data_IF_959349748485
#
_entry.id   IF_959349748485
#
_cell.length_a   1.000
_cell.length_b   1.000
_cell.length_c   1.000
_cell.angle_alpha   90.00
_cell.angle_beta   90.00
_cell.angle_gamma   90.00
#
_symmetry.space_group_name_H-M   'P 1'
#
loop_
_entity.id
_entity.type
_entity.pdbx_description
1 polymer ?
#
# COMPACT_ATOMS: atom_id res chain seq x y z
N UNK A 1 -16.34 -0.29 7.96
CA UNK A 1 -15.50 0.26 7.30
C UNK A 1 -15.44 1.05 6.39
N UNK A 2 -15.00 2.23 6.47
CA UNK A 2 -15.02 3.20 4.95
C UNK A 2 -14.36 3.25 3.98
N UNK A 3 -14.28 2.90 2.67
CA UNK A 3 -13.54 3.08 1.72
C UNK A 3 -13.04 4.22 1.30
N UNK A 4 -11.93 5.03 1.07
CA UNK A 4 -11.95 6.19 0.36
C UNK A 4 -11.70 6.11 -1.39
N UNK A 5 -11.62 6.67 -1.49
CA UNK A 5 -11.15 7.12 -3.18
C UNK A 5 -11.64 8.42 -3.35
N UNK A 6 -9.96 9.12 -4.16
CA UNK A 6 -10.10 10.60 -4.62
C UNK A 6 -9.60 11.03 -5.68
N UNK A 7 -10.00 11.93 -6.61
CA UNK A 7 -9.29 12.00 -8.27
C UNK A 7 -9.55 13.84 -8.52
N UNK A 8 -8.94 14.13 -9.11
CA UNK A 8 -8.83 15.34 -9.53
C UNK A 8 -10.16 15.06 -10.48
N UNK A 9 -11.18 16.63 -10.58
CA UNK A 9 -11.98 16.86 -11.55
C UNK A 9 -11.28 17.31 -12.55
N UNK A 10 -10.29 18.57 -12.97
CA UNK A 10 -10.45 19.27 -14.04
C UNK A 10 -11.58 19.53 -14.98
N UNK A 11 -12.46 20.39 -14.27
CA UNK A 11 -13.64 21.10 -14.17
C UNK A 11 -14.93 19.73 -14.47
N UNK A 12 -14.95 18.41 -14.57
CA UNK A 12 -15.59 17.68 -14.65
C UNK A 12 -16.19 17.00 -13.27
N UNK A 13 -16.38 17.22 -12.60
CA UNK A 13 -17.34 17.06 -11.52
C UNK A 13 -17.73 15.50 -11.29
N UNK A 14 -19.01 15.37 -11.90
CA UNK A 14 -20.12 15.30 -12.61
C UNK A 14 -19.47 13.40 -12.92
N UNK A 15 -18.39 13.67 -14.03
CA UNK A 15 -18.07 12.90 -14.79
C UNK A 15 -16.98 11.60 -13.74
N UNK A 16 -16.27 12.63 -13.05
CA UNK A 16 -15.51 11.56 -12.23
C UNK A 16 -16.22 11.17 -11.05
N UNK A 17 -16.92 11.91 -10.08
CA UNK A 17 -18.22 11.01 -8.90
C UNK A 17 -18.69 9.89 -10.10
N UNK A 18 -19.34 9.95 -11.03
CA UNK A 18 -19.71 8.98 -11.64
C UNK A 18 -18.40 7.34 -11.88
N UNK A 19 -17.20 8.19 -11.92
CA UNK A 19 -16.21 7.15 -12.51
C UNK A 19 -15.33 6.56 -11.09
N UNK A 20 -16.10 7.33 -9.69
CA UNK A 20 -15.02 7.36 -8.30
C UNK A 20 -16.11 5.90 -8.12
N UNK A 21 -17.33 6.40 -7.93
CA UNK A 21 -18.88 5.42 -7.33
C UNK A 21 -18.71 4.11 -8.18
N UNK A 22 -18.30 3.87 -9.92
CA UNK A 22 -18.21 2.76 -10.55
C UNK A 22 -17.05 1.91 -9.59
N UNK A 23 -15.85 2.53 -8.98
CA UNK A 23 -14.69 1.96 -8.87
C UNK A 23 -14.85 1.60 -7.07
N UNK A 24 -15.80 2.33 -6.63
CA UNK A 24 -16.21 1.28 -5.22
C UNK A 24 -17.85 0.92 -5.21
N UNK A 25 -17.47 -0.23 -5.80
CA UNK A 25 -19.01 -0.59 -5.54
C UNK A 25 -19.47 -0.99 -3.90
N UNK A 26 -20.47 0.18 -3.54
CA UNK A 26 -20.83 -0.32 -2.41
C UNK A 26 -22.79 0.21 -2.17
N UNK A 27 -23.32 0.01 -1.43
CA UNK A 27 -24.83 0.63 -1.06
C UNK A 27 -24.81 2.02 -0.52
N UNK A 28 -23.68 2.41 -0.13
CA UNK A 28 -23.99 3.51 0.94
C UNK A 28 -23.07 4.34 0.41
N UNK A 29 -23.07 5.83 -0.09
CA UNK A 29 -21.74 6.51 -0.30
C UNK A 29 -22.34 8.13 -0.01
N UNK A 30 -20.76 8.75 0.51
CA UNK A 30 -21.02 10.14 0.29
C UNK A 30 -19.90 11.05 -0.47
N UNK A 31 -20.13 12.03 -0.82
CA UNK A 31 -19.45 12.91 -1.67
C UNK A 31 -18.92 14.18 -1.29
N UNK A 32 -17.20 14.60 -1.31
CA UNK A 32 -17.25 15.42 -1.19
C UNK A 32 -16.15 15.95 -2.52
N UNK A 33 -16.53 17.49 -2.57
CA UNK A 33 -15.89 17.94 -3.05
C UNK A 33 -14.79 19.22 -2.73
N UNK A 34 -13.30 18.98 -2.93
CA UNK A 34 -12.43 20.30 -2.36
C UNK A 34 -11.58 20.77 -3.23
N UNK A 35 -11.74 21.93 -3.44
CA UNK A 35 -10.96 22.53 -4.54
C UNK A 35 -11.12 21.63 -5.75
N UNK A 36 -9.35 21.05 -6.88
CA UNK A 36 -10.00 20.21 -7.71
C UNK A 36 -10.13 18.92 -7.71
N UNK A 37 -10.50 18.49 -6.63
CA UNK A 37 -10.70 16.78 -6.00
C UNK A 37 -12.23 16.68 -5.75
N UNK A 38 -12.57 15.64 -6.29
CA UNK A 38 -13.17 14.68 -6.15
C UNK A 38 -13.43 13.25 -4.64
N UNK A 39 -13.61 13.84 -3.20
CA UNK A 39 -13.24 12.43 -2.52
C UNK A 39 -15.00 11.47 -2.57
N UNK A 40 -14.94 10.15 -2.71
CA UNK A 40 -16.22 9.31 -2.92
C UNK A 40 -15.61 8.46 -1.83
N UNK A 41 -16.40 8.43 -0.95
CA UNK A 41 -16.37 7.56 0.38
C UNK A 41 -17.26 6.39 0.24
N UNK A 42 -17.50 5.06 0.11
CA UNK A 42 -18.13 3.83 0.37
C UNK A 42 -18.39 2.91 1.54
N UNK A 43 -19.47 2.53 1.83
CA UNK A 43 -19.79 1.71 2.66
C UNK A 43 -20.82 0.95 3.08
N UNK A 44 -20.29 -0.37 3.15
CA UNK A 44 -21.44 -1.28 3.34
C UNK A 44 -22.83 -0.64 4.40
N UNK A 45 -22.67 0.11 5.22
CA UNK A 45 -23.48 0.84 6.04
C UNK A 45 -23.91 2.26 5.70
N UNK A 46 -24.77 2.62 6.38
CA UNK A 46 -25.22 3.75 6.76
C UNK A 46 -24.57 4.25 8.00
N UNK A 47 -22.96 4.75 7.62
CA UNK A 47 -21.96 5.16 8.61
C UNK A 47 -21.93 6.82 8.25
N UNK A 48 -21.32 7.68 9.52
CA UNK A 48 -20.47 8.93 9.06
C UNK A 48 -19.31 8.94 8.27
N UNK A 49 -19.17 9.67 7.75
CA UNK A 49 -17.58 9.97 7.36
C UNK A 49 -17.00 11.02 8.55
N UNK A 50 -16.17 10.57 9.48
CA UNK A 50 -15.92 11.19 10.31
C UNK A 50 -14.61 11.89 9.91
N UNK A 51 -13.69 11.35 9.50
CA UNK A 51 -12.73 12.04 8.14
C UNK A 51 -13.01 13.35 7.78
N UNK A 52 -14.24 13.58 7.25
CA UNK A 52 -14.56 15.06 6.52
C UNK A 52 -14.96 15.74 7.51
N UNK A 53 -15.59 15.46 8.87
CA UNK A 53 -16.08 16.08 9.85
C UNK A 53 -14.79 16.72 10.23
N UNK A 54 -13.69 16.21 10.73
CA UNK A 54 -12.35 16.47 11.11
C UNK A 54 -11.91 17.65 10.76
N UNK A 55 -11.96 17.25 8.95
CA UNK A 55 -11.18 18.25 8.24
C UNK A 55 -11.90 19.54 8.03
N UNK A 56 -13.03 19.93 8.36
CA UNK A 56 -14.14 20.62 8.51
C UNK A 56 -13.81 21.39 9.81
N UNK A 57 -14.36 20.66 11.18
CA UNK A 57 -13.74 20.96 12.53
C UNK A 57 -12.74 21.65 12.58
N UNK A 58 -11.12 21.29 12.09
CA UNK A 58 -10.04 21.30 12.05
C UNK A 58 -9.66 22.95 11.27
N UNK A 59 -10.38 22.90 10.29
CA UNK A 59 -10.40 24.21 9.59
C UNK A 59 -11.12 25.10 10.01
N UNK A 60 -12.00 24.67 10.63
CA UNK A 60 -12.99 26.03 11.65
C UNK A 60 -12.72 26.16 13.20
N UNK A 61 -11.71 25.31 13.99
CA UNK A 61 -11.32 25.67 15.13
C UNK A 61 -9.99 26.51 14.55
N UNK A 62 -9.27 26.97 13.39
CA UNK A 62 -8.11 27.18 13.19
C UNK A 62 -6.48 26.51 13.27
N UNK A 63 -6.74 25.37 13.33
CA UNK A 63 -5.96 24.28 13.20
C UNK A 63 -4.88 23.64 12.45
N UNK A 64 -6.58 23.66 11.30
CA UNK A 64 -5.45 23.63 9.59
C UNK A 64 -5.94 24.47 8.82
N UNK A 65 -4.83 25.40 8.01
CA UNK A 65 -5.66 26.28 6.42
C UNK A 65 -6.27 25.36 5.78
N UNK A 66 -7.04 25.75 4.88
CA UNK A 66 -7.77 25.30 3.65
C UNK A 66 -6.75 24.85 2.78
N UNK A 67 -5.61 25.34 2.40
CA UNK A 67 -4.96 24.58 1.81
C UNK A 67 -3.51 24.65 2.26
N UNK A 68 -3.47 24.20 3.64
CA UNK A 68 -2.32 23.73 4.12
C UNK A 68 -1.23 22.32 3.45
N UNK A 69 0.01 22.61 2.93
CA UNK A 69 0.85 21.37 2.24
C UNK A 69 1.37 20.41 3.17
N UNK A 70 0.86 20.33 4.66
CA UNK A 70 1.42 19.57 5.11
C UNK A 70 0.78 18.46 5.54
N UNK A 71 0.94 17.29 5.72
CA UNK A 71 0.07 16.34 6.08
C UNK A 71 -0.04 16.23 7.39
N UNK A 72 -1.57 16.28 7.98
CA UNK A 72 -1.37 16.48 9.25
C UNK A 72 -2.79 14.46 9.69
N UNK A 73 -2.09 14.50 10.91
CA UNK A 73 -2.32 12.80 10.99
C UNK A 73 -3.76 13.24 12.22
N UNK A 74 -5.01 12.75 12.07
CA UNK A 74 -6.15 12.76 13.22
C UNK A 74 -6.20 11.14 13.61
N UNK A 75 -5.83 11.01 15.00
CA UNK A 75 -5.79 9.56 16.04
C UNK A 75 -7.23 9.76 16.51
N UNK A 76 -8.04 9.16 16.23
CA UNK A 76 -10.02 8.96 17.34
C UNK A 76 -9.94 7.40 17.52
N UNK A 77 -9.93 6.98 18.71
CA UNK A 77 -10.63 5.86 19.52
C UNK A 77 -12.38 5.90 18.95
N UNK A 78 -12.44 4.90 18.15
CA UNK A 78 -13.67 4.59 17.41
C UNK A 78 -14.48 3.33 17.83
N UNK A 79 -15.03 2.76 18.59
CA UNK A 79 -15.76 1.26 18.17
C UNK A 79 -14.72 0.55 18.66
N UNK A 80 -13.84 0.61 19.92
CA UNK A 80 -12.74 0.07 20.54
C UNK A 80 -11.33 -0.28 19.34
N UNK A 81 -11.31 0.78 18.70
CA UNK A 81 -10.34 0.74 17.72
C UNK A 81 -9.66 2.09 17.51
N UNK A 82 -8.61 2.11 17.10
CA UNK A 82 -7.28 3.14 16.61
C UNK A 82 -8.03 3.80 14.96
N UNK A 83 -8.66 4.64 15.05
CA UNK A 83 -8.96 5.24 13.45
C UNK A 83 -7.92 5.88 12.94
N UNK A 84 -7.14 6.24 12.27
CA UNK A 84 -6.33 6.87 11.50
C UNK A 84 -6.86 7.70 9.92
N UNK A 85 -6.81 9.30 10.27
CA UNK A 85 -7.31 10.25 9.15
C UNK A 85 -5.84 11.09 8.14
N UNK A 86 -5.85 10.64 6.95
CA UNK A 86 -4.41 11.68 7.24
C UNK A 86 -5.11 12.81 5.91
N UNK A 87 -4.59 13.87 6.48
CA UNK A 87 -5.22 15.30 5.93
C UNK A 87 -4.31 16.32 5.52
N UNK A 88 -4.28 16.65 4.22
CA UNK A 88 -3.31 17.56 3.62
C UNK A 88 -4.14 17.97 2.32
N UNK A 89 -3.29 19.00 2.11
CA UNK A 89 -3.53 19.88 0.64
C UNK A 89 -5.40 20.02 0.90
N UNK A 90 -5.74 20.69 2.22
CA UNK A 90 -7.21 20.79 2.26
C UNK A 90 -8.46 19.44 2.06
N UNK A 91 -8.00 18.44 2.11
CA UNK A 91 -8.61 16.97 2.21
C UNK A 91 -8.14 15.99 2.83
N UNK A 92 -8.97 15.51 3.07
CA UNK A 92 -8.65 13.66 3.27
C UNK A 92 -8.18 13.13 2.41
N UNK A 93 -7.21 12.37 2.87
CA UNK A 93 -6.04 11.72 1.92
C UNK A 93 -6.54 10.60 2.36
N UNK A 94 -6.19 9.80 3.06
CA UNK A 94 -6.50 8.61 3.39
C UNK A 94 -7.03 8.35 4.58
N UNK A 95 -7.26 6.91 4.85
CA UNK A 95 -8.24 6.33 6.32
C UNK A 95 -7.54 5.30 6.55
N UNK A 96 -7.17 4.47 8.03
CA UNK A 96 -6.77 3.73 8.19
C UNK A 96 -7.10 3.13 9.51
N UNK A 97 -7.43 1.91 9.63
CA UNK A 97 -7.92 1.48 10.96
C UNK A 97 -6.40 1.25 11.64
N UNK A 98 -5.97 1.72 12.86
CA UNK A 98 -3.89 1.79 12.66
C UNK A 98 -3.84 0.11 13.46
N UNK A 99 -3.04 0.54 12.36
CA UNK A 99 -1.66 -0.36 12.80
C UNK A 99 -0.07 0.25 12.55
N UNK A 100 0.02 1.21 13.55
CA UNK A 100 1.72 1.89 13.47
C UNK A 100 1.67 2.96 12.34
N UNK A 101 0.62 3.51 11.33
CA UNK A 101 0.75 4.02 10.23
C UNK A 101 0.95 5.45 10.61
N UNK A 102 0.39 5.90 12.12
CA UNK A 102 0.18 7.50 12.47
C UNK A 102 1.85 8.24 12.17
N UNK A 103 2.27 7.56 12.32
CA UNK A 103 4.17 8.62 12.64
C UNK A 103 4.52 9.07 11.43
N UNK A 104 3.71 9.10 10.10
CA UNK A 104 4.15 9.87 9.33
C UNK A 104 3.59 10.90 9.07
N UNK A 105 2.83 11.64 9.82
CA UNK A 105 2.28 12.66 9.73
C UNK A 105 3.30 14.32 10.32
N UNK A 106 3.24 15.23 9.80
CA UNK A 106 4.21 16.47 10.34
C UNK A 106 3.72 16.54 11.69
N UNK A 107 2.40 16.60 11.75
CA UNK A 107 1.26 16.84 13.04
C UNK A 107 0.10 15.72 13.54
N UNK A 108 0.05 15.48 14.34
CA UNK A 108 -0.55 14.51 15.40
C UNK A 108 -1.89 14.64 16.20
N UNK A 109 -2.69 15.05 15.93
CA UNK A 109 -4.35 15.47 16.85
C UNK A 109 -4.83 13.99 17.24
N UNK A 110 -4.72 14.06 18.96
CA UNK A 110 -5.29 12.74 19.34
C UNK A 110 -6.32 13.35 20.06
N UNK A 111 -7.59 12.17 19.63
CA UNK A 111 -8.76 12.46 19.85
C UNK A 111 -8.73 11.09 21.03
N UNK A 112 -8.68 11.37 22.33
CA UNK A 112 -8.95 10.04 23.16
C UNK A 112 -10.55 9.93 23.77
N UNK A 113 -11.04 8.54 23.91
CA UNK A 113 -12.02 8.56 24.40
C UNK A 113 -11.80 8.08 26.43
N UNK A 114 -13.03 7.91 27.20
CA UNK A 114 -12.48 7.77 28.37
C UNK A 114 -12.07 6.31 28.92
N UNK A 115 -12.39 5.50 27.95
CA UNK A 115 -11.76 4.12 27.62
C UNK A 115 -10.77 3.58 26.81
N UNK A 116 -10.21 5.03 26.25
CA UNK A 116 -8.94 4.51 25.19
C UNK A 116 -7.57 3.77 25.79
N UNK A 117 -7.35 2.64 24.67
CA UNK A 117 -5.58 2.20 25.43
C UNK A 117 -4.81 3.53 25.08
N UNK A 118 -3.76 3.98 25.79
CA UNK A 118 -2.76 4.63 25.99
C UNK A 118 -2.08 4.45 24.40
N UNK A 119 -2.29 5.20 23.92
CA UNK A 119 -0.63 5.44 22.86
C UNK A 119 0.43 6.25 23.23
N UNK A 120 1.47 5.37 22.88
CA UNK A 120 2.75 5.82 22.88
C UNK A 120 3.22 7.53 22.69
N UNK A 121 3.09 8.12 23.41
CA UNK A 121 3.13 9.71 23.45
C UNK A 121 4.24 10.14 22.48
N UNK A 122 4.33 11.26 21.54
CA UNK A 122 5.29 11.51 20.79
C UNK A 122 5.32 13.51 21.15
N UNK A 123 6.84 14.28 21.38
CA UNK A 123 6.10 15.39 21.75
C UNK A 123 5.79 16.37 21.41
N UNK A 124 5.32 16.07 19.82
CA UNK A 124 4.36 16.76 19.16
C UNK A 124 3.02 16.78 18.93
N UNK A 125 2.30 16.16 19.93
CA UNK A 125 1.00 15.27 19.97
C UNK A 125 0.17 16.14 20.21
N UNK A 126 -1.12 17.20 19.89
CA UNK A 126 -1.58 17.72 19.89
C UNK A 126 -3.29 16.92 20.23
N UNK A 127 -3.54 17.79 22.07
CA UNK A 127 -4.66 16.37 22.17
C UNK A 127 -5.58 16.93 22.44
N UNK A 128 -6.91 16.66 21.76
CA UNK A 128 -8.16 17.29 20.92
C UNK A 128 -9.42 16.79 22.42
N UNK A 129 -9.86 17.74 23.08
CA UNK A 129 -11.26 17.48 24.17
C UNK A 129 -11.86 16.16 22.93
N UNK A 130 -12.57 15.11 24.00
CA UNK A 130 -13.49 14.34 22.95
C UNK A 130 -14.84 15.41 22.76
N UNK A 131 -15.39 14.81 20.86
CA UNK A 131 -16.34 15.80 20.72
C UNK A 131 -17.35 16.20 21.89
N UNK A 132 -17.94 17.19 22.08
CA UNK A 132 -19.14 17.51 22.79
C UNK A 132 -20.58 17.07 22.19
N UNK A 133 -21.51 16.11 22.73
CA UNK A 133 -22.77 16.02 21.76
C UNK A 133 -23.13 16.64 21.03
N UNK A 134 -23.26 18.12 21.33
CA UNK A 134 -23.43 18.87 20.60
C UNK A 134 -22.49 19.14 18.81
N UNK A 135 -21.44 18.79 18.74
CA UNK A 135 -20.76 18.34 17.40
C UNK A 135 -20.53 17.28 17.35
N UNK A 136 -21.22 16.45 18.02
CA UNK A 136 -21.49 14.88 17.42
C UNK A 136 -22.92 15.22 16.91
N UNK A 137 -23.77 15.66 17.00
CA UNK A 137 -24.99 15.68 16.21
C UNK A 137 -24.72 16.44 14.82
N UNK A 138 -23.84 17.09 14.53
CA UNK A 138 -23.62 17.68 12.89
C UNK A 138 -22.67 16.47 12.41
N UNK A 139 -22.44 14.98 12.65
CA UNK A 139 -21.79 14.00 12.01
C UNK A 139 -23.35 13.59 11.15
N UNK A 140 -24.66 14.07 11.32
CA UNK A 140 -25.26 13.76 10.52
C UNK A 140 -25.67 14.30 8.65
N UNK A 141 -24.96 15.19 9.06
CA UNK A 141 -24.09 16.10 7.62
C UNK A 141 -23.68 15.48 6.94
N UNK A 142 -22.74 14.59 7.39
CA UNK A 142 -21.31 13.71 6.32
C UNK A 142 -21.63 12.22 6.71
N UNK A 143 -23.13 11.76 6.69
CA UNK A 143 -23.62 10.52 6.67
C UNK A 143 -23.60 10.00 5.15
N UNK A 144 -22.94 8.72 4.85
CA UNK A 144 -23.18 8.01 3.71
C UNK A 144 -24.24 7.68 3.22
N UNK A 145 -24.82 8.12 2.19
CA UNK A 145 -26.45 8.06 1.71
C UNK A 145 -26.48 6.44 0.98
N UNK A 146 -27.91 5.96 0.84
CA UNK A 146 -28.02 5.27 0.34
C UNK A 146 -28.05 5.37 -0.97
N UNK A 147 -27.51 4.56 -2.75
CA UNK A 147 -27.43 5.07 -3.91
C UNK A 147 -29.06 4.90 -3.96
N UNK A 148 -29.32 6.23 -4.04
CA UNK A 148 -30.91 5.90 -4.39
C UNK A 148 -30.93 5.06 -5.94
N UNK A 149 -31.20 3.62 -6.10
CA UNK A 149 -31.20 3.39 -6.94
C UNK A 149 -32.37 3.76 -7.89
N UNK A 150 -32.16 5.11 -9.05
CA UNK A 150 -33.12 5.13 -9.54
C UNK A 150 -33.65 4.13 -10.61
N UNK A 151 -34.60 2.98 -10.05
CA UNK A 151 -35.48 2.03 -10.98
C UNK A 151 -35.69 2.83 -12.21
N UNK A 152 -35.26 3.08 -13.76
CA UNK A 152 -35.93 3.40 -14.71
C UNK A 152 -37.26 3.55 -14.47
N UNK A 153 -38.21 4.49 -14.41
CA UNK A 153 -39.52 4.79 -14.03
C UNK A 153 -40.09 4.10 -15.45
N UNK A 154 -40.58 3.00 -15.48
CA UNK A 154 -41.34 2.33 -16.28
C UNK A 154 -43.05 3.26 -16.32
N UNK A 155 -42.45 4.69 -17.12
CA UNK A 155 -43.07 5.97 -17.49
C UNK A 155 -43.07 6.16 -18.46
N UNK A 156 -43.37 5.90 -19.90
CA UNK A 156 -44.57 5.23 -20.47
C UNK A 156 -44.52 5.12 -22.30
N UNK A 157 -45.33 4.78 -22.66
CA UNK A 157 -45.96 4.87 -24.21
C UNK A 157 -44.19 4.69 -25.31
N UNK A 158 -44.71 3.91 -25.78
CA UNK A 158 -43.91 3.92 -27.22
C UNK A 158 -43.05 2.68 -27.24
N UNK A 159 -42.72 1.67 -27.33
CA UNK A 159 -41.40 0.60 -27.53
C UNK A 159 -41.42 -0.46 -27.41
N UNK A 160 -42.72 -0.87 -27.45
CA UNK A 160 -42.34 -2.00 -27.13
C UNK A 160 -42.93 -3.65 -28.84
N UNK A 161 -42.63 -3.44 -29.52
CA UNK A 161 -42.24 -3.55 -30.78
C UNK A 161 -40.70 -3.47 -31.70
N UNK A 162 -39.91 -4.71 -31.43
CA UNK A 162 -39.41 -4.70 -32.51
C UNK A 162 -37.68 -6.15 -32.07
N UNK A 163 -38.11 -6.82 -30.68
CA UNK A 163 -37.26 -7.27 -29.94
C UNK A 163 -38.12 -8.89 -30.01
N UNK A 164 -38.76 -9.19 -30.73
CA UNK A 164 -39.75 -10.31 -31.26
C UNK A 164 -39.37 -10.22 -32.72
N UNK A 165 -38.70 -9.56 -33.63
CA UNK A 165 -38.55 -9.74 -34.88
C UNK A 165 -37.43 -10.32 -34.98
N UNK A 166 -36.26 -10.77 -34.09
CA UNK A 166 -35.11 -10.62 -34.80
C UNK A 166 -34.83 -12.82 -34.49
N UNK A 167 -35.88 -13.48 -33.46
CA UNK A 167 -35.94 -14.89 -33.55
C UNK A 167 -36.96 -15.70 -34.09
N UNK A 168 -37.36 -15.15 -35.32
CA UNK A 168 -37.69 -15.83 -36.68
C UNK A 168 -37.72 -16.11 -37.40
N UNK A 169 -36.03 -16.16 -38.04
CA UNK A 169 -36.05 -16.20 -39.77
C UNK A 169 -34.38 -16.86 -39.12
N UNK A 170 -34.60 -17.75 -38.89
CA UNK A 170 -33.30 -18.64 -38.59
C UNK A 170 -33.58 -19.85 -39.12
N UNK A 171 -34.38 -20.65 -39.54
CA UNK A 171 -34.47 -21.91 -40.02
C UNK A 171 -34.86 -21.89 -41.97
N UNK A 172 -34.77 -21.09 -42.96
CA UNK A 172 -34.67 -21.26 -44.30
C UNK A 172 -33.75 -21.09 -45.43
N UNK A 173 -32.80 -21.84 -45.74
CA UNK A 173 -32.67 -21.76 -46.37
C UNK A 173 -31.15 -22.29 -47.04
N UNK A 174 -30.77 -23.60 -46.71
CA UNK A 174 -29.72 -24.63 -47.07
C UNK A 174 -30.05 -24.75 -48.66
N UNK A 175 -29.07 -23.78 -49.92
CA UNK A 175 -29.19 -24.25 -50.88
C UNK A 175 -28.80 -23.18 -51.86
N UNK A 176 -27.25 -22.82 -52.43
CA UNK A 176 -26.94 -23.15 -53.12
C UNK A 176 -25.15 -22.63 -53.82
N UNK A 177 -24.25 -23.84 -53.95
CA UNK A 177 -23.15 -23.70 -54.70
C UNK A 177 -22.97 -23.05 -55.78
N UNK A 178 -21.50 -22.18 -56.10
CA UNK A 178 -21.10 -22.20 -57.03
C UNK A 178 -21.24 -21.19 -57.93
N UNK A 179 -20.19 -19.98 -58.05
CA UNK A 179 -19.39 -19.83 -58.91
C UNK A 179 -17.95 -18.83 -59.06
N UNK A 180 -16.97 -19.06 -59.74
CA UNK A 180 -15.69 -18.71 -59.08
C UNK A 180 -15.55 -17.39 -60.13
N UNK A 181 -14.28 -16.52 -59.91
CA UNK A 181 -13.80 -16.23 -60.58
C UNK A 181 -13.52 -14.02 -60.62
N UNK A 182 -12.17 -13.44 -60.02
CA UNK A 182 -11.44 -12.94 -59.89
C UNK A 182 -11.73 -11.07 -61.15
N UNK A 183 -12.01 -10.76 -59.94
CA UNK A 183 -10.98 -8.95 -60.04
C UNK A 183 -9.88 -8.61 -59.04
N UNK A 184 -9.15 -8.58 -59.59
CA UNK A 184 -8.10 -7.83 -57.96
C UNK A 184 -8.36 -6.70 -57.51
N UNK A 185 -7.73 -6.49 -56.25
CA UNK A 185 -6.90 -5.35 -56.06
C UNK A 185 -7.66 -3.92 -55.23
N UNK A 186 -7.20 -3.34 -54.62
CA UNK A 186 -7.33 -2.39 -53.43
C UNK A 186 -8.74 -2.01 -52.33
N UNK A 187 -8.38 -2.05 -51.22
CA UNK A 187 -8.07 -0.58 -50.40
C UNK A 187 -7.90 -1.56 -49.01
N UNK A 188 -7.15 -1.55 -48.76
CA UNK A 188 -7.23 -1.72 -47.03
C UNK A 188 -8.11 -0.95 -45.85
N UNK A 189 -8.54 -1.60 -45.13
CA UNK A 189 -9.60 -0.69 -43.99
C UNK A 189 -8.30 -0.48 -43.27
N UNK A 190 -8.20 0.46 -42.71
CA UNK A 190 -7.34 1.39 -41.86
C UNK A 190 -7.73 0.74 -40.03
N UNK A 191 -6.67 -0.27 -39.99
CA UNK A 191 -7.11 -0.91 -38.29
C UNK A 191 -7.41 0.87 -37.45
N UNK A 192 -8.85 0.45 -37.11
CA UNK A 192 -9.28 1.69 -36.10
C UNK A 192 -9.16 0.96 -34.92
N UNK A 193 -7.42 0.91 -34.54
CA UNK A 193 -7.78 0.64 -32.90
C UNK A 193 -7.55 1.74 -32.25
N UNK A 194 -9.53 1.55 -31.20
CA UNK A 194 -9.48 2.20 -30.15
C UNK A 194 -8.11 2.09 -28.91
N UNK A 195 -7.37 3.17 -29.01
CA UNK A 195 -6.67 2.91 -27.86
C UNK A 195 -7.12 2.18 -26.82
N UNK A 196 -6.86 1.21 -26.01
CA UNK A 196 -6.77 0.30 -24.64
C UNK A 196 -6.75 1.86 -23.68
N UNK A 197 -7.49 1.81 -23.50
CA UNK A 197 -7.02 2.91 -22.34
C UNK A 197 -6.89 2.37 -21.02
N UNK A 198 -5.56 1.83 -20.88
CA UNK A 198 -5.37 1.35 -19.52
C UNK A 198 -5.23 1.72 -18.60
N UNK A 199 -6.56 1.54 -17.14
CA UNK A 199 -6.53 2.25 -16.33
C UNK A 199 -5.40 3.19 -15.70
N UNK A 200 -5.12 4.33 -14.96
CA UNK A 200 -3.56 5.12 -15.03
C UNK A 200 -2.96 4.23 -13.64
N UNK A 201 -3.92 3.38 -13.20
CA UNK A 201 -3.12 3.36 -11.86
C UNK A 201 -3.24 1.34 -11.99
N UNK A 202 -3.18 0.79 -12.76
CA UNK A 202 -3.04 -0.32 -13.26
C UNK A 202 -1.25 -1.17 -13.02
N UNK A 203 -0.11 0.27 -13.50
CA UNK A 203 0.91 -0.25 -13.56
C UNK A 203 0.72 -0.07 -12.30
N UNK A 204 0.90 0.98 -11.25
CA UNK A 204 1.09 0.55 -9.97
C UNK A 204 0.74 -0.66 -9.65
N UNK A 205 -0.49 -0.82 -9.65
CA UNK A 205 -0.66 -2.45 -8.79
C UNK A 205 -0.09 -2.95 -9.21
N UNK A 206 0.35 -3.53 -10.45
CA UNK A 206 1.24 -4.21 -11.19
C UNK A 206 2.65 -4.61 -10.59
N UNK A 207 2.95 -3.15 -10.44
CA UNK A 207 4.60 -2.82 -9.97
C UNK A 207 4.25 -3.48 -8.77
N UNK A 208 3.70 -3.11 -7.86
CA UNK A 208 3.32 -3.65 -6.17
C UNK A 208 2.71 -5.27 -6.00
N UNK A 209 2.31 -5.86 -6.80
CA UNK A 209 1.74 -6.94 -6.73
C UNK A 209 3.10 -8.54 -6.77
N UNK A 210 3.72 -7.66 -7.70
CA UNK A 210 4.80 -8.57 -8.10
C UNK A 210 6.24 -7.90 -7.42
N UNK A 211 6.10 -6.94 -6.35
CA UNK A 211 7.27 -6.76 -5.64
C UNK A 211 7.37 -7.68 -4.07
N UNK A 212 9.07 -7.74 -3.79
CA UNK A 212 9.08 -8.44 -2.22
C UNK A 212 8.82 -7.53 -1.60
N UNK A 213 8.01 -7.97 -0.26
CA UNK A 213 8.01 -6.80 0.81
C UNK A 213 8.63 -6.84 1.65
N UNK A 214 9.34 -5.31 1.95
CA UNK A 214 10.82 -5.01 2.27
C UNK A 214 10.46 -5.32 3.93
N UNK A 215 9.30 -5.19 4.15
CA UNK A 215 9.16 -5.13 5.80
C UNK A 215 9.14 -6.70 6.17
N UNK A 216 8.58 -7.47 5.49
CA UNK A 216 8.44 -9.11 5.66
C UNK A 216 10.02 -9.84 5.06
N UNK A 217 10.30 -8.96 4.53
CA UNK A 217 12.05 -9.35 4.15
C UNK A 217 12.81 -9.40 5.49
N UNK A 218 12.64 -7.88 5.54
CA UNK A 218 13.36 -7.92 7.25
C UNK A 218 13.03 -7.88 8.51
N UNK A 219 12.07 -8.38 8.62
CA UNK A 219 11.30 -8.79 9.94
C UNK A 219 11.86 -10.92 9.62
N UNK A 220 11.59 -11.46 8.32
CA UNK A 220 11.91 -12.77 8.44
C UNK A 220 14.16 -12.49 8.16
N UNK A 221 14.80 -11.82 8.22
CA UNK A 221 16.06 -11.24 8.37
C UNK A 221 16.36 -11.67 9.67
N UNK A 222 15.66 -11.23 10.47
CA UNK A 222 15.70 -10.49 11.96
C UNK A 222 15.29 -11.80 12.62
N UNK A 223 14.24 -12.59 12.48
CA UNK A 223 13.83 -13.76 12.92
C UNK A 223 15.30 -14.70 12.69
N UNK A 224 16.04 -14.95 11.51
CA UNK A 224 16.67 -15.47 11.11
C UNK A 224 18.41 -15.30 11.83
N UNK A 225 18.89 -14.02 11.77
CA UNK A 225 19.89 -13.84 12.50
C UNK A 225 19.71 -13.78 13.65
N UNK A 226 18.34 -14.16 14.61
CA UNK A 226 18.45 -14.44 15.99
C UNK A 226 18.98 -15.58 16.24
N UNK A 227 18.48 -16.71 15.19
CA UNK A 227 18.74 -18.08 15.41
C UNK A 227 20.12 -17.96 15.00
N UNK A 228 20.60 -17.46 14.34
CA UNK A 228 22.17 -17.50 13.46
C UNK A 228 22.90 -17.24 14.93
N UNK A 229 22.99 -16.41 15.71
CA UNK A 229 23.28 -15.41 16.95
C UNK A 229 23.27 -16.08 18.19
N UNK A 230 22.54 -17.35 18.27
CA UNK A 230 22.36 -18.44 19.12
C UNK A 230 23.03 -20.11 18.48
N UNK A 231 23.61 -19.65 17.46
CA UNK A 231 24.68 -21.06 17.31
C UNK A 231 25.39 -20.90 17.78
N UNK A 232 25.89 -22.81 18.12
CA UNK A 232 26.35 -23.34 19.00
C UNK A 232 28.24 -23.01 19.25
N UNK A 233 29.19 -22.97 19.94
CA UNK A 233 30.42 -22.72 19.90
C UNK A 233 31.17 -23.15 18.95
N UNK A 234 32.21 -22.59 18.16
CA UNK A 234 32.57 -23.30 16.57
C UNK A 234 31.56 -23.46 15.64
N UNK A 235 30.39 -23.07 15.26
CA UNK A 235 29.48 -22.98 14.11
C UNK A 235 29.37 -21.10 13.71
N UNK A 236 29.62 -20.87 13.03
CA UNK A 236 29.26 -19.52 12.59
C UNK A 236 27.87 -19.39 11.06
N UNK A 237 27.28 -18.27 11.37
CA UNK A 237 26.70 -18.09 10.22
C UNK A 237 27.74 -16.79 9.12
N UNK A 238 28.12 -17.26 7.95
CA UNK A 238 29.11 -16.17 7.13
C UNK A 238 27.89 -15.26 6.57
N UNK A 239 26.87 -16.07 5.56
CA UNK A 239 25.90 -14.37 5.28
C UNK A 239 24.70 -14.81 5.36
N UNK A 240 23.90 -13.82 5.31
CA UNK A 240 22.37 -14.13 4.80
C UNK A 240 22.06 -13.41 4.11
N UNK A 241 21.94 -13.65 3.13
CA UNK A 241 21.14 -13.05 1.33
C UNK A 241 20.14 -13.24 0.83
N UNK A 242 19.44 -12.82 0.11
CA UNK A 242 18.39 -12.50 -0.70
C UNK A 242 18.67 -13.53 -1.67
N UNK A 243 17.65 -14.79 -2.11
CA UNK A 243 17.70 -15.31 -3.66
C UNK A 243 16.90 -15.36 -4.52
N UNK A 244 15.99 -14.47 -5.18
CA UNK A 244 14.85 -14.45 -5.51
C UNK A 244 13.56 -14.36 -4.23
N UNK A 245 12.83 -15.25 -4.11
CA UNK A 245 11.99 -15.34 -3.15
C UNK A 245 12.09 -15.96 -2.10
N UNK A 246 13.40 -16.49 -1.77
CA UNK A 246 14.24 -17.27 -0.41
C UNK A 246 15.06 -16.00 0.16
N UNK A 247 14.85 -16.34 1.25
CA UNK A 247 16.39 -16.15 2.26
C UNK A 247 16.72 -16.88 2.65
N UNK A 248 18.79 -17.08 2.27
CA UNK A 248 19.55 -17.59 2.49
C UNK A 248 20.65 -17.41 3.71
N UNK A 249 20.70 -18.84 4.49
CA UNK A 249 21.82 -18.67 5.42
C UNK A 249 23.06 -19.17 5.64
N UNK A 250 23.72 -18.90 5.02
CA UNK A 250 25.14 -20.02 5.00
C UNK A 250 25.77 -19.88 6.53
N UNK A 251 25.76 -21.69 7.23
CA UNK A 251 26.41 -22.04 8.16
C UNK A 251 27.68 -22.96 7.93
N UNK A 252 28.46 -22.40 8.84
CA UNK A 252 29.62 -23.32 8.68
C UNK A 252 30.51 -23.84 9.95
N UNK A 253 30.85 -25.36 9.69
CA UNK A 253 31.52 -25.70 11.14
C UNK A 253 32.77 -25.77 11.30
N UNK A 254 33.13 -24.62 12.31
CA UNK A 254 34.82 -24.20 12.59
C UNK A 254 35.16 -25.60 13.29
N UNK A 255 37.21 -25.52 13.42
CA UNK A 255 37.24 -26.88 13.26
C UNK A 255 37.69 -27.27 14.50
N UNK A 256 36.86 -26.68 15.60
CA UNK A 256 36.89 -27.29 16.68
C UNK A 256 34.83 -27.11 16.92
N UNK A 257 33.87 -27.36 16.34
CA UNK A 257 32.75 -27.70 16.02
C UNK A 257 32.05 -28.81 16.58
N UNK A 258 31.70 -29.34 17.07
CA UNK A 258 30.72 -30.86 17.73
C UNK A 258 30.19 -30.90 16.83
N UNK A 259 29.42 -31.48 15.85
CA UNK A 259 28.14 -32.02 15.31
C UNK A 259 27.27 -32.17 16.54
N UNK A 260 27.73 -32.95 17.17
CA UNK A 260 26.62 -33.77 18.23
C UNK A 260 26.35 -32.60 19.28
N UNK A 261 26.77 -31.23 19.49
CA UNK A 261 26.13 -30.32 20.06
C UNK A 261 25.33 -29.28 19.15
N UNK A 262 25.66 -29.36 17.38
CA UNK A 262 24.67 -28.79 16.53
C UNK A 262 23.65 -29.35 16.81
N UNK A 263 23.49 -30.63 16.47
CA UNK A 263 22.34 -31.70 16.58
C UNK A 263 21.43 -31.31 17.62
N UNK A 264 22.14 -31.44 18.70
CA UNK A 264 21.19 -31.52 20.56
C UNK A 264 20.66 -30.04 20.41
N UNK A 265 21.37 -28.78 19.58
CA UNK A 265 20.82 -27.46 19.21
C UNK A 265 19.85 -27.49 18.27
N UNK A 266 19.84 -28.12 17.40
CA UNK A 266 18.76 -28.16 16.61
C UNK A 266 17.12 -28.90 17.27
N UNK A 267 17.31 -30.13 17.57
CA UNK A 267 16.28 -30.71 18.66
C UNK A 267 15.94 -29.89 19.17
N UNK A 268 16.52 -28.61 19.86
CA UNK A 268 16.42 -27.94 20.84
C UNK A 268 15.08 -26.58 19.72
N UNK A 269 15.40 -26.25 18.49
CA UNK A 269 14.89 -25.60 17.62
C UNK A 269 14.26 -26.05 16.72
N UNK A 270 13.28 -27.00 16.67
CA UNK A 270 12.87 -28.24 15.89
C UNK A 270 12.32 -27.56 15.08
N UNK A 271 11.67 -26.45 15.19
CA UNK A 271 10.91 -25.43 14.17
C UNK A 271 11.67 -25.35 12.98
N UNK A 272 13.46 -25.10 12.89
CA UNK A 272 14.02 -24.82 12.06
C UNK A 272 14.09 -26.12 10.74
N UNK A 273 13.93 -26.86 11.69
CA UNK A 273 14.12 -28.44 10.92
C UNK A 273 13.63 -28.67 9.15
N UNK A 274 12.72 -27.94 9.23
CA UNK A 274 12.01 -28.09 7.56
C UNK A 274 12.76 -27.36 6.61
N UNK A 275 13.60 -26.38 7.49
CA UNK A 275 14.44 -25.02 6.55
C UNK A 275 15.98 -24.78 6.61
N UNK A 276 16.15 -26.13 7.09
CA UNK A 276 17.73 -26.52 7.09
C UNK A 276 17.80 -27.59 6.37
N UNK A 277 19.16 -27.55 5.61
CA UNK A 277 19.09 -28.64 4.70
C UNK A 277 20.79 -28.51 4.49
N UNK A 278 22.00 -29.24 3.99
CA UNK A 278 23.41 -29.44 3.72
C UNK A 278 24.05 -30.54 4.81
N UNK A 279 25.20 -30.63 4.73
CA UNK A 279 26.29 -31.20 4.47
C UNK A 279 26.53 -31.58 6.28
N UNK A 280 27.07 -32.73 7.13
CA UNK A 280 27.50 -31.98 8.14
C UNK A 280 28.02 -31.06 8.74
N UNK A 281 29.19 -30.71 7.71
CA UNK A 281 29.76 -29.83 8.44
C UNK A 281 29.30 -28.04 7.64
N UNK A 282 28.46 -28.31 6.71
CA UNK A 282 28.24 -26.79 6.02
C UNK A 282 26.38 -26.97 6.10
N UNK A 283 25.64 -26.31 6.84
CA UNK A 283 24.33 -25.89 6.57
C UNK A 283 23.58 -24.85 5.90
N UNK A 284 22.68 -24.70 5.52
CA UNK A 284 21.87 -23.80 4.93
C UNK A 284 20.76 -23.56 5.66
N UNK A 285 20.24 -22.99 5.62
CA UNK A 285 18.91 -22.12 6.66
C UNK A 285 18.07 -21.31 5.20
N UNK A 286 16.89 -21.49 5.11
CA UNK A 286 16.16 -21.19 3.77
C UNK A 286 14.67 -20.87 4.12
N UNK A 287 14.77 -20.00 3.85
CA UNK A 287 13.01 -19.53 4.60
C UNK A 287 12.21 -18.63 3.48
N UNK A 288 11.08 -18.85 3.04
CA UNK A 288 10.57 -18.44 2.23
C UNK A 288 10.10 -16.92 2.58
N UNK A 289 10.50 -16.09 1.47
CA UNK A 289 9.69 -14.66 1.30
C UNK A 289 8.20 -14.41 0.50
N UNK A 290 7.83 -13.47 1.83
CA UNK A 290 5.90 -13.06 1.16
C UNK A 290 6.18 -12.03 0.21
N UNK A 291 5.09 -11.92 -1.05
CA UNK A 291 5.06 -10.69 -1.81
C UNK A 291 4.27 -9.85 -0.81
N UNK A 292 4.58 -8.58 -1.27
CA UNK A 292 4.22 -6.79 -0.67
C UNK A 292 2.59 -6.99 -0.72
N UNK A 293 2.19 -6.79 0.84
CA UNK A 293 0.62 -6.68 0.96
C UNK A 293 -0.46 -6.46 0.16
N UNK A 294 -1.27 -7.19 0.25
CA UNK A 294 -2.56 -7.08 -0.69
C UNK A 294 -3.04 -5.12 -0.21
N UNK A 295 -2.74 -5.06 0.43
CA UNK A 295 -3.00 -3.63 1.12
C UNK A 295 -3.14 -2.13 0.56
N UNK A 296 -1.95 -2.31 -0.25
CA UNK A 296 -0.96 -1.44 -0.69
C UNK A 296 -1.27 -1.51 -2.48
N UNK A 297 -1.84 -2.58 -2.92
CA UNK A 297 -2.75 -2.59 -3.94
C UNK A 297 -3.75 -1.94 -4.07
N UNK A 298 -4.60 -1.12 -2.98
CA UNK A 298 -6.02 -0.60 -2.82
C UNK A 298 -5.52 0.48 -2.32
N UNK A 299 -4.14 1.00 -1.74
CA UNK A 299 -3.90 2.72 -1.19
C UNK A 299 -3.02 2.88 -2.34
N UNK A 300 -2.60 4.22 -1.70
CA UNK A 300 -1.12 4.66 -2.34
C UNK A 300 -0.88 5.82 -1.68
N UNK A 301 0.47 5.91 -1.21
CA UNK A 301 0.64 7.23 -0.23
C UNK A 301 1.03 8.04 -1.00
N UNK A 302 1.13 9.42 -0.80
CA UNK A 302 2.30 10.72 -1.57
C UNK A 302 3.06 10.31 -1.39
N UNK A 303 4.04 10.24 -2.32
CA UNK A 303 5.65 9.71 -2.65
C UNK A 303 6.69 10.81 -1.72
N UNK A 304 6.09 12.63 -1.79
CA UNK A 304 7.35 13.22 -1.20
C UNK A 304 7.54 13.20 0.52
N UNK A 305 6.23 12.95 0.88
CA UNK A 305 6.67 13.26 2.28
C UNK A 305 7.00 11.80 3.17
N UNK A 306 6.42 10.66 2.43
CA UNK A 306 7.38 8.99 2.70
C UNK A 306 8.36 9.33 2.73
N UNK A 307 8.76 9.72 1.25
CA UNK A 307 10.32 10.24 0.64
C UNK A 307 11.13 9.93 1.86
N UNK A 308 11.16 11.98 2.07
CA UNK A 308 11.42 12.11 2.86
C UNK A 308 11.66 11.88 4.59
N UNK A 309 10.40 10.70 5.15
CA UNK A 309 10.22 10.72 6.06
C UNK A 309 11.22 9.45 5.82
N UNK A 310 11.47 8.72 4.99
CA UNK A 310 12.28 7.46 4.85
C UNK A 310 13.74 7.78 5.17
N UNK A 311 13.60 8.95 3.93
CA UNK A 311 15.45 9.07 3.97
C UNK A 311 16.21 9.82 5.55
N UNK A 312 15.00 10.80 5.91
CA UNK A 312 15.47 10.83 6.97
C UNK A 312 15.60 10.06 8.21
N UNK A 313 14.73 9.12 8.63
CA UNK A 313 14.91 7.72 9.09
C UNK A 313 16.06 6.81 9.22
N UNK A 314 16.07 6.45 7.47
CA UNK A 314 17.96 5.91 7.42
C UNK A 314 19.04 6.99 7.88
N UNK A 315 18.85 7.86 7.69
CA UNK A 315 20.35 8.56 8.31
C UNK A 315 19.75 8.92 9.53
N UNK A 316 19.30 8.83 10.16
CA UNK A 316 18.94 8.89 12.02
C UNK A 316 19.35 7.08 12.64
N UNK A 317 19.68 6.36 11.62
CA UNK A 317 20.17 5.24 12.18
C UNK A 317 21.69 4.90 11.41
N UNK A 318 22.65 6.00 11.16
CA UNK A 318 23.50 5.81 10.34
C UNK A 318 23.75 5.07 9.25
N UNK A 319 22.58 4.71 8.75
CA UNK A 319 22.51 4.16 6.77
C UNK A 319 23.32 5.36 5.73
N UNK A 320 24.15 4.48 5.10
CA UNK A 320 24.45 5.31 3.80
C UNK A 320 23.39 4.84 2.97
N UNK A 321 22.80 6.28 2.35
CA UNK A 321 22.31 5.77 1.17
C UNK A 321 21.63 6.67 0.01
N UNK A 322 21.82 5.97 -0.95
CA UNK A 322 21.49 6.46 -2.25
C UNK A 322 20.93 6.18 -3.22
N UNK A 323 20.15 7.56 -3.82
CA UNK A 323 19.03 7.19 -4.91
C UNK A 323 19.33 6.89 -6.04
N UNK A 324 19.36 5.80 -6.88
CA UNK A 324 20.04 4.82 -7.93
C UNK A 324 19.15 5.05 -9.21
N UNK A 325 18.10 5.39 -8.84
CA UNK A 325 16.70 5.07 -10.01
C UNK A 325 15.25 5.81 -9.45
N UNK A 326 14.78 6.55 -10.01
CA UNK A 326 13.59 7.31 -10.15
C UNK A 326 12.65 6.74 -11.04
N UNK A 327 11.36 6.26 -11.11
CA UNK A 327 10.29 5.76 -12.29
C UNK A 327 9.42 7.12 -12.16
N UNK A 328 9.00 7.39 -13.36
CA UNK A 328 7.52 8.52 -13.18
C UNK A 328 6.80 8.25 -14.23
N UNK A 329 5.50 7.99 -13.84
CA UNK A 329 4.73 7.66 -14.78
C UNK A 329 3.47 8.97 -14.85
N UNK A 330 2.53 8.92 -15.25
CA UNK A 330 1.14 9.67 -14.96
C UNK A 330 0.30 10.48 -13.94
N UNK A 331 0.36 9.28 -12.81
CA UNK A 331 0.13 8.97 -11.36
C UNK A 331 0.29 8.23 -10.52
N UNK A 332 1.72 7.50 -10.70
CA UNK A 332 2.36 7.08 -9.72
C UNK A 332 4.02 7.58 -10.16
N UNK A 333 4.88 7.52 -8.80
CA UNK A 333 6.62 7.64 -9.03
C UNK A 333 6.84 6.63 -7.86
N UNK A 334 8.18 6.02 -8.14
CA UNK A 334 9.17 5.39 -7.37
C UNK A 334 10.15 6.12 -7.40
N UNK A 335 11.02 5.79 -6.17
CA UNK A 335 12.07 6.26 -5.85
C UNK A 335 12.93 4.69 -5.53
N UNK A 336 14.35 4.09 -6.13
CA UNK A 336 15.13 3.04 -5.66
C UNK A 336 16.04 3.76 -5.02
N UNK A 337 16.44 3.45 -4.07
CA UNK A 337 17.62 3.36 -3.18
C UNK A 337 18.93 2.33 -3.00
N UNK A 338 20.15 2.43 -3.11
CA UNK A 338 20.99 1.78 -2.56
C UNK A 338 21.52 1.89 -1.08
N UNK A 339 21.47 1.18 0.21
CA UNK A 339 21.49 1.57 1.39
C UNK A 339 22.14 0.70 1.80
N UNK A 340 23.35 1.40 2.79
CA UNK A 340 24.65 0.53 3.07
C UNK A 340 24.58 0.80 4.67
N UNK A 341 24.76 -0.27 5.87
CA UNK A 341 25.04 -0.35 7.32
C UNK A 341 26.00 -1.22 7.22
N UNK A 342 26.92 -0.24 7.48
CA UNK A 342 28.84 -1.06 8.38
C UNK A 342 28.46 -1.88 9.48
N UNK A 343 27.52 -1.50 10.59
CA UNK A 343 27.37 -2.28 11.46
C UNK A 343 26.44 -2.35 11.80
N UNK A 344 25.30 -3.48 11.19
CA UNK A 344 23.88 -3.08 11.70
C UNK A 344 23.38 -3.85 13.01
N UNK A 345 23.02 -3.97 13.75
CA UNK A 345 22.36 -4.74 14.91
C UNK A 345 21.70 -5.40 14.53
N UNK A 346 20.72 -5.96 15.66
CA UNK A 346 19.52 -7.09 15.63
C UNK A 346 18.66 -6.18 15.41
N UNK A 347 18.47 -5.04 16.77
CA UNK A 347 17.70 -3.82 17.34
C UNK A 347 17.42 -2.63 16.41
N UNK A 348 18.77 -2.58 14.99
CA UNK A 348 18.30 -2.06 13.90
C UNK A 348 17.64 -2.29 12.88
N UNK A 349 17.89 -3.63 12.44
CA UNK A 349 17.39 -4.46 12.13
C UNK A 349 15.30 -4.47 12.35
N UNK A 350 15.31 -4.33 13.69
CA UNK A 350 14.22 -4.85 14.06
C UNK A 350 13.09 -3.18 14.01
N UNK A 351 14.28 -2.02 14.23
CA UNK A 351 13.89 -0.62 13.85
C UNK A 351 13.13 -0.52 12.26
N UNK A 352 14.34 -0.77 11.63
CA UNK A 352 13.94 -1.00 10.03
C UNK A 352 12.71 -1.96 9.55
N UNK A 353 12.70 -2.89 10.22
CA UNK A 353 11.41 -3.77 9.87
C UNK A 353 10.41 -2.96 10.62
N UNK A 354 10.08 -2.16 11.76
CA UNK A 354 9.01 -1.23 11.88
C UNK A 354 8.50 0.19 10.85
N UNK A 355 9.69 0.36 10.57
CA UNK A 355 9.55 1.79 9.71
C UNK A 355 9.14 1.22 8.27
N UNK A 356 9.20 -0.10 7.86
CA UNK A 356 8.98 -0.21 6.16
C UNK A 356 7.57 -0.91 6.37
N UNK A 357 7.11 -1.16 7.78
CA UNK A 357 5.92 -1.81 8.03
C UNK A 357 4.80 -0.76 7.29
N UNK A 358 4.88 0.57 8.11
CA UNK A 358 3.70 1.85 7.50
C UNK A 358 4.04 2.21 6.01
N UNK A 359 4.67 1.68 5.48
CA UNK A 359 4.93 2.18 3.80
C UNK A 359 5.28 0.86 2.44
N UNK A 360 4.80 1.99 1.66
CA UNK A 360 4.81 0.83 -0.04
C UNK A 360 6.11 0.72 -0.27
N UNK A 361 7.25 -0.38 0.17
CA UNK A 361 8.01 -0.86 -0.06
C UNK A 361 8.54 -2.17 -0.47
N UNK A 362 9.61 -2.24 -1.38
CA UNK A 362 9.60 -3.17 -1.97
C UNK A 362 11.68 -3.19 -1.38
N UNK A 363 12.16 -4.41 -1.52
CA UNK A 363 13.49 -4.57 -1.12
C UNK A 363 14.16 -6.10 -2.22
N UNK A 364 14.97 -5.72 -2.35
CA UNK A 364 15.89 -6.61 -3.19
C UNK A 364 17.37 -6.58 -2.89
N UNK A 365 18.14 -7.64 -3.39
CA UNK A 365 19.40 -7.75 -3.16
C UNK A 365 19.72 -7.88 -1.54
N UNK A 366 18.88 -7.77 -0.58
CA UNK A 366 19.37 -7.92 0.84
C UNK A 366 20.52 -9.13 0.79
N UNK A 367 21.54 -8.56 1.74
CA UNK A 367 23.14 -9.17 2.03
C UNK A 367 23.00 -8.78 3.61
N UNK A 368 23.52 -9.67 4.31
CA UNK A 368 24.03 -9.28 5.63
C UNK A 368 24.86 -10.20 5.74
N UNK A 369 26.54 -9.67 5.99
CA UNK A 369 27.07 -10.33 6.11
C UNK A 369 28.13 -9.99 7.51
N UNK A 370 28.50 -11.50 8.42
CA UNK A 370 28.65 -11.33 9.27
C UNK A 370 30.22 -10.69 10.17
N UNK A 371 30.12 -9.69 10.82
CA UNK A 371 31.46 -9.24 11.39
C UNK A 371 31.77 -9.74 12.76
N UNK A 372 30.68 -9.80 13.32
CA UNK A 372 30.53 -10.59 13.92
C UNK A 372 29.32 -11.45 14.67
N UNK A 373 29.26 -11.70 15.95
CA UNK A 373 27.65 -12.75 16.38
C UNK A 373 26.37 -11.78 16.37
N UNK A 374 26.85 -10.08 16.62
CA UNK A 374 25.61 -9.79 16.62
C UNK A 374 25.28 -8.50 15.71
N UNK A 375 26.73 -8.36 15.55
CA UNK A 375 26.57 -7.40 13.93
C UNK A 375 27.18 -7.83 12.75
N UNK A 376 26.18 -7.02 12.05
CA UNK A 376 26.44 -7.54 10.28
C UNK A 376 26.86 -6.09 9.69
N UNK A 377 27.78 -6.62 8.55
CA UNK A 377 27.48 -5.42 7.02
C UNK A 377 26.19 -5.71 6.65
N UNK A 378 25.68 -4.31 6.38
CA UNK A 378 24.15 -4.70 5.21
C UNK A 378 24.48 -3.79 4.56
N UNK A 379 22.95 -4.31 3.49
CA UNK A 379 23.35 -4.11 2.03
C UNK A 379 21.95 -4.37 1.27
N UNK A 380 21.24 -3.85 0.65
CA UNK A 380 20.23 -4.13 -0.03
C UNK A 380 19.54 -2.70 -0.85
N UNK A 381 18.60 -3.09 -2.02
CA UNK A 381 17.85 -1.56 -2.71
C UNK A 381 16.59 -2.00 -1.99
N UNK A 382 16.31 -1.34 -1.70
CA UNK A 382 14.45 -0.02 -1.73
C UNK A 382 13.75 0.93 -2.22
N UNK A 383 12.98 -0.13 -2.99
CA UNK A 383 11.92 0.98 -3.94
C UNK A 383 10.85 1.27 -2.88
N UNK A 384 10.65 2.69 -2.99
CA UNK A 384 9.35 3.42 -2.13
C UNK A 384 8.51 3.64 -3.76
N UNK A 385 7.18 3.60 -3.32
CA UNK A 385 6.42 3.79 -4.43
C UNK A 385 5.13 4.58 -3.89
N UNK A 386 5.14 5.84 -4.90
CA UNK A 386 3.72 6.46 -4.35
C UNK A 386 3.37 7.34 -5.48
N UNK A 387 2.13 8.36 -5.20
CA UNK A 387 1.16 8.89 -6.13
C UNK A 387 2.19 10.43 -6.51
N UNK A 388 1.75 10.54 -7.31
CA UNK A 388 2.45 11.72 -7.69
C UNK A 388 2.27 12.99 -7.16
N UNK A 389 2.50 13.93 -6.55
CA UNK A 389 2.33 15.50 -6.46
C UNK A 389 2.08 16.48 -7.20
N UNK A 390 0.54 17.16 -7.16
CA UNK A 390 0.57 18.06 -8.77
C UNK A 390 1.54 19.19 -9.09
N UNK A 391 2.27 19.31 -8.38
CA UNK A 391 3.17 20.65 -8.72
C UNK A 391 4.13 20.15 -9.64
N UNK A 392 4.10 18.75 -9.93
CA UNK A 392 5.28 18.19 -11.23
C UNK A 392 4.44 17.60 -12.27
N UNK A 393 2.79 18.21 -12.54
CA UNK A 393 2.18 17.67 -13.38
C UNK A 393 2.08 19.39 -14.38
N UNK A 394 2.18 20.67 -13.97
CA UNK A 394 2.22 21.78 -14.75
C UNK A 394 3.65 21.87 -15.10
N UNK A 395 4.24 21.50 -15.25
CA UNK A 395 5.90 21.29 -15.79
C UNK A 395 5.77 20.45 -17.24
N UNK A 396 4.81 19.54 -17.92
CA UNK A 396 4.68 19.05 -18.88
C UNK A 396 3.94 19.94 -19.57
#
# INVERSE_FOLDING_TARGET
>A
MIGLLSLPHHGKVSQTIKTLKKRAPAPYHYVSVRGDWVCVYASQTAQPVRSEWWLDGLIEAGHLKENEPEDVAVLEWVNNQWQCTIIGEGRVRAIFDMGSEAILASRRFIVSGEDSEELTPQPDDIHLPAPSEASLATLVHYQCQRAKWRHPALLGGAGLIVIAACLAVGVYSLNQQDTLAEIQASTAPASNTVPITVPPWVKYRLAISNATSAHHLIEQAVYAASYLAMLPPDWRATELSQNGDTLTASIVREPKGLIRVFELWLDNHAELKPYLSGEPTSKVLTLPIHTLSASWREHVMPLRPTDQVLHDALILQDYEVSLVNTEISETWQSNTYEVKHPNASLLTLQHLATLLKSMPTSMDGLSLKSIDNNTWSLSFSITLYGGLQSEQAEQK
#
